data_IF_247190775442
#
_entry.id   IF_247190775442
#
_cell.length_a   1.000
_cell.length_b   1.000
_cell.length_c   1.000
_cell.angle_alpha   90.00
_cell.angle_beta   90.00
_cell.angle_gamma   90.00
#
_symmetry.space_group_name_H-M   'P 1'
#
loop_
_entity.id
_entity.type
_entity.pdbx_description
1 polymer ?
#
# COMPACT_ATOMS: atom_id res chain seq x y z
N UNK A 1 18.53 -5.19 95.92
CA UNK A 1 18.82 -6.53 96.14
C UNK A 1 17.84 -6.26 97.84
N UNK A 2 17.46 -7.89 97.48
CA UNK A 2 17.14 -8.98 96.78
C UNK A 2 15.32 -9.34 97.45
N UNK A 3 14.98 -10.41 96.83
CA UNK A 3 13.66 -11.25 97.70
C UNK A 3 12.92 -11.69 98.68
N UNK A 4 11.93 -11.85 98.89
CA UNK A 4 11.21 -13.05 98.11
C UNK A 4 10.51 -13.69 99.21
N UNK A 5 9.44 -14.14 98.78
CA UNK A 5 8.52 -15.14 100.01
C UNK A 5 7.33 -14.82 99.77
N UNK A 6 5.95 -15.75 99.66
CA UNK A 6 5.14 -16.79 99.69
C UNK A 6 4.47 -16.47 100.71
N UNK A 7 3.34 -16.67 100.71
CA UNK A 7 2.22 -17.05 100.11
C UNK A 7 1.10 -17.79 100.47
N UNK A 8 -0.39 -17.75 99.52
CA UNK A 8 -1.29 -18.45 99.50
C UNK A 8 -2.83 -18.53 100.38
N UNK A 9 -3.82 -18.75 100.03
CA UNK A 9 -4.36 -20.59 100.45
C UNK A 9 -4.89 -19.95 98.83
N UNK A 10 -5.14 -21.46 97.47
CA UNK A 10 -5.82 -22.30 97.88
C UNK A 10 -7.28 -22.32 97.73
N UNK A 11 -7.87 -22.90 97.07
CA UNK A 11 -8.00 -23.87 95.88
C UNK A 11 -9.75 -24.38 95.38
N UNK A 12 -10.08 -24.45 94.26
CA UNK A 12 -10.94 -25.40 93.43
C UNK A 12 -11.66 -24.62 91.88
N UNK A 13 -11.25 -24.50 90.96
CA UNK A 13 -11.66 -26.49 90.61
C UNK A 13 -12.69 -26.46 89.10
N UNK A 14 -12.67 -26.69 87.96
CA UNK A 14 -13.47 -26.49 86.86
C UNK A 14 -13.29 -25.98 85.96
N UNK A 15 -12.39 -26.56 84.74
CA UNK A 15 -12.53 -27.40 83.94
C UNK A 15 -13.27 -26.75 82.29
N UNK A 16 -12.08 -26.64 81.46
CA UNK A 16 -12.35 -26.80 80.18
C UNK A 16 -13.00 -26.28 79.21
N UNK A 17 -12.44 -25.36 78.31
CA UNK A 17 -11.42 -25.36 77.19
C UNK A 17 -12.95 -25.79 75.95
N UNK A 18 -12.75 -24.42 74.67
CA UNK A 18 -12.84 -24.81 73.80
C UNK A 18 -12.52 -23.37 73.12
N UNK A 19 -11.68 -23.12 72.46
CA UNK A 19 -11.37 -22.00 71.31
C UNK A 19 -12.28 -21.07 70.60
N UNK A 20 -12.31 -19.92 71.06
CA UNK A 20 -12.72 -18.85 70.24
C UNK A 20 -12.05 -18.46 68.74
N UNK A 21 -12.56 -18.82 67.59
CA UNK A 21 -11.76 -18.22 66.61
C UNK A 21 -11.99 -16.43 66.35
N UNK A 22 -11.12 -15.79 65.81
CA UNK A 22 -11.18 -13.90 65.53
C UNK A 22 -12.51 -14.40 64.20
N UNK A 23 -12.95 -13.45 64.49
CA UNK A 23 -13.78 -12.49 63.20
C UNK A 23 -13.42 -12.00 62.31
N UNK A 24 -13.10 -12.33 60.75
CA UNK A 24 -12.42 -10.98 59.53
C UNK A 24 -13.24 -9.77 59.94
N UNK A 25 -12.15 -8.61 59.09
CA UNK A 25 -12.38 -7.13 59.65
C UNK A 25 -14.09 -6.98 58.94
N UNK A 26 -15.17 -6.09 59.24
CA UNK A 26 -15.95 -5.62 57.97
C UNK A 26 -15.16 -5.10 56.85
N UNK A 27 -15.65 -5.31 55.52
CA UNK A 27 -15.44 -4.82 54.32
C UNK A 27 -16.35 -3.97 54.36
N UNK A 28 -15.59 -2.40 54.67
CA UNK A 28 -16.81 -1.67 53.84
C UNK A 28 -17.14 -1.92 52.38
N UNK A 29 -18.50 -2.02 52.08
CA UNK A 29 -18.74 -1.68 50.54
C UNK A 29 -18.73 -0.18 50.28
N UNK A 30 -17.73 -0.15 49.08
CA UNK A 30 -18.21 1.10 48.50
C UNK A 30 -19.15 0.91 47.32
N UNK A 31 -19.84 2.40 47.45
CA UNK A 31 -20.91 2.44 46.93
C UNK A 31 -20.76 2.31 45.49
N UNK A 32 -21.40 0.78 44.59
CA UNK A 32 -21.36 0.54 43.52
C UNK A 32 -22.54 1.40 42.42
N UNK A 33 -22.57 3.02 42.75
CA UNK A 33 -23.47 3.50 42.57
C UNK A 33 -22.92 4.55 41.13
N UNK A 34 -21.56 5.00 40.53
CA UNK A 34 -20.98 6.01 40.56
C UNK A 34 -20.15 5.08 38.94
N UNK A 35 -20.58 3.46 38.63
CA UNK A 35 -20.37 3.45 37.62
C UNK A 35 -20.90 3.33 36.25
N UNK A 36 -22.05 3.82 36.59
CA UNK A 36 -23.25 3.69 35.45
C UNK A 36 -22.99 4.83 34.73
N UNK A 37 -22.82 6.51 35.57
CA UNK A 37 -22.80 7.76 34.49
C UNK A 37 -21.37 7.62 33.91
N UNK A 38 -20.57 6.94 34.47
CA UNK A 38 -18.84 6.77 33.60
C UNK A 38 -19.08 6.11 32.45
N UNK A 39 -20.37 4.85 32.27
CA UNK A 39 -20.38 3.81 31.62
C UNK A 39 -20.81 5.12 30.24
N UNK A 40 -22.25 5.46 31.03
CA UNK A 40 -22.51 6.21 29.85
C UNK A 40 -22.39 7.23 29.48
N UNK A 41 -21.10 7.93 29.72
CA UNK A 41 -20.55 9.23 29.45
C UNK A 41 -19.43 8.50 28.19
N UNK A 42 -19.08 6.93 28.77
CA UNK A 42 -18.07 6.52 27.50
C UNK A 42 -18.84 6.24 26.77
N UNK A 43 -19.81 5.39 26.86
CA UNK A 43 -20.69 4.96 25.48
C UNK A 43 -20.98 6.31 24.59
N UNK A 44 -21.52 7.23 25.16
CA UNK A 44 -22.42 8.62 24.24
C UNK A 44 -20.81 9.09 23.74
N UNK A 45 -19.47 8.97 24.48
CA UNK A 45 -18.03 9.81 23.53
C UNK A 45 -18.41 8.50 22.28
N UNK A 46 -18.29 7.21 22.77
CA UNK A 46 -17.74 6.54 21.42
C UNK A 46 -18.73 6.61 20.53
N UNK A 47 -20.45 6.68 21.46
CA UNK A 47 -20.79 6.94 19.67
C UNK A 47 -20.63 8.43 19.27
N UNK A 48 -20.38 9.20 19.87
CA UNK A 48 -20.08 10.47 18.94
C UNK A 48 -18.69 10.35 18.63
N UNK A 49 -17.25 9.62 18.64
CA UNK A 49 -16.73 9.50 18.08
C UNK A 49 -16.83 8.32 16.74
N UNK A 50 -17.69 7.43 16.68
CA UNK A 50 -18.27 6.87 15.97
C UNK A 50 -18.97 7.15 14.88
N UNK A 51 -19.91 8.58 15.40
CA UNK A 51 -20.69 9.58 14.55
C UNK A 51 -19.79 9.73 13.22
N UNK A 52 -18.91 10.89 14.18
CA UNK A 52 -18.29 11.45 13.49
C UNK A 52 -17.11 10.66 12.47
N UNK A 53 -16.91 9.73 13.16
CA UNK A 53 -15.46 8.96 12.37
C UNK A 53 -16.78 8.50 10.65
N UNK A 54 -17.96 8.28 11.10
CA UNK A 54 -19.20 7.81 10.06
C UNK A 54 -19.61 8.82 9.27
N UNK A 55 -19.79 10.50 9.83
CA UNK A 55 -19.61 10.83 8.96
C UNK A 55 -18.76 11.52 8.02
N UNK A 56 -17.53 11.07 8.88
CA UNK A 56 -15.85 11.76 8.06
C UNK A 56 -16.02 11.11 7.06
N UNK A 57 -15.89 9.47 7.18
CA UNK A 57 -16.31 8.14 6.07
C UNK A 57 -17.01 8.54 5.02
N UNK A 58 -18.37 8.58 5.51
CA UNK A 58 -19.47 9.05 4.67
C UNK A 58 -19.29 10.35 3.60
N UNK A 59 -18.50 11.25 3.90
CA UNK A 59 -18.01 12.21 3.54
C UNK A 59 -16.99 11.97 2.12
N UNK A 60 -16.08 10.91 2.52
CA UNK A 60 -15.41 10.43 1.46
C UNK A 60 -16.03 9.38 0.62
N UNK A 61 -17.05 8.92 1.24
CA UNK A 61 -18.21 7.76 0.63
C UNK A 61 -19.57 8.44 0.47
N UNK A 62 -19.72 9.41 -0.64
CA UNK A 62 -20.74 9.16 -1.00
C UNK A 62 -21.18 10.54 -1.38
N UNK A 63 -20.33 10.56 -2.95
CA UNK A 63 -21.60 11.65 -3.69
C UNK A 63 -22.67 10.75 -4.04
N UNK A 64 -23.81 11.44 -4.30
CA UNK A 64 -25.13 10.70 -4.14
C UNK A 64 -25.40 9.91 -5.66
N UNK A 65 -25.70 8.75 -5.20
CA UNK A 65 -26.37 7.99 -6.13
C UNK A 65 -27.90 8.35 -6.85
N UNK A 66 -27.80 9.54 -7.87
CA UNK A 66 -28.72 10.32 -8.28
C UNK A 66 -28.28 10.76 -9.59
N UNK A 67 -27.99 10.12 -10.96
CA UNK A 67 -27.45 10.62 -12.09
C UNK A 67 -26.33 10.28 -12.51
N UNK A 68 -25.84 9.02 -12.56
CA UNK A 68 -24.61 8.61 -13.08
C UNK A 68 -24.15 9.65 -14.37
N UNK A 69 -24.02 11.26 -14.14
CA UNK A 69 -23.41 11.65 -15.29
C UNK A 69 -22.62 10.39 -16.08
N UNK A 70 -23.45 10.20 -17.08
CA UNK A 70 -23.04 9.47 -18.27
C UNK A 70 -21.96 10.18 -19.22
N UNK A 71 -21.10 11.05 -18.88
CA UNK A 71 -20.06 12.05 -18.90
C UNK A 71 -18.94 11.88 -19.02
N UNK A 72 -17.94 12.19 -19.99
CA UNK A 72 -16.28 11.55 -19.79
C UNK A 72 -16.02 12.77 -18.28
N UNK A 73 -15.50 12.09 -17.78
CA UNK A 73 -14.57 12.44 -16.93
C UNK A 73 -13.62 14.46 -17.16
N UNK A 74 -14.05 14.90 -16.62
CA UNK A 74 -13.07 16.19 -16.77
C UNK A 74 -11.61 15.91 -17.08
N UNK A 75 -10.26 16.27 -18.33
CA UNK A 75 -9.72 15.33 -18.38
C UNK A 75 -9.42 14.03 -19.14
N UNK A 76 -10.84 13.57 -19.38
CA UNK A 76 -10.76 12.80 -19.63
C UNK A 76 -10.33 12.50 -21.77
N UNK A 77 -9.94 11.35 -22.19
CA UNK A 77 -10.27 11.38 -23.96
C UNK A 77 -11.25 10.92 -24.17
N UNK A 78 -11.81 11.76 -25.46
CA UNK A 78 -12.99 11.67 -26.16
C UNK A 78 -12.63 9.86 -26.61
N UNK A 79 -14.19 9.31 -26.46
CA UNK A 79 -13.93 7.46 -26.67
C UNK A 79 -13.26 7.85 -28.10
N UNK A 80 -13.95 8.30 -29.43
CA UNK A 80 -12.75 8.21 -30.68
C UNK A 80 -11.84 8.24 -30.19
N UNK A 81 -10.62 9.55 -29.42
CA UNK A 81 -9.17 9.34 -29.06
C UNK A 81 -8.54 7.65 -28.35
N UNK A 82 -9.89 7.66 -27.11
CA UNK A 82 -9.10 6.38 -26.42
C UNK A 82 -9.23 5.25 -27.67
N UNK A 83 -10.04 5.37 -28.35
CA UNK A 83 -9.96 3.81 -29.38
C UNK A 83 -8.74 3.92 -30.67
N UNK A 84 -8.35 5.24 -30.78
CA UNK A 84 -7.18 5.73 -31.55
C UNK A 84 -5.83 5.12 -30.86
N UNK A 85 -5.59 5.80 -29.63
CA UNK A 85 -4.64 5.52 -28.49
C UNK A 85 -4.22 3.92 -28.57
N UNK A 86 -5.23 3.37 -28.24
CA UNK A 86 -5.57 1.86 -27.84
C UNK A 86 -5.25 1.58 -28.84
N UNK A 87 -5.82 1.96 -30.14
CA UNK A 87 -5.74 1.21 -31.61
C UNK A 87 -3.64 1.43 -31.96
N UNK A 88 -3.43 2.26 -31.68
CA UNK A 88 -1.59 2.13 -31.72
C UNK A 88 -0.51 1.11 -31.28
N UNK A 89 -1.22 0.65 -30.43
CA UNK A 89 -0.70 -0.39 -29.75
C UNK A 89 -0.13 -1.51 -30.26
N UNK A 90 0.53 -2.01 -30.50
CA UNK A 90 0.95 -3.26 -31.37
C UNK A 90 1.49 -4.64 -29.91
N UNK A 91 0.75 -5.87 -29.89
CA UNK A 91 0.84 -6.66 -28.94
C UNK A 91 1.78 -7.51 -29.09
N UNK A 92 2.10 -7.80 -30.89
CA UNK A 92 3.23 -8.54 -31.26
C UNK A 92 4.72 -7.95 -31.18
N UNK A 93 4.51 -6.55 -31.30
CA UNK A 93 5.93 -5.44 -31.48
C UNK A 93 6.22 -5.13 -29.77
N UNK A 94 4.79 -5.74 -28.48
CA UNK A 94 5.11 -5.40 -27.28
C UNK A 94 5.77 -6.68 -26.82
N UNK A 95 5.58 -8.15 -27.42
CA UNK A 95 5.85 -9.21 -26.62
C UNK A 95 7.41 -9.76 -27.24
N UNK A 96 7.48 -9.64 -29.08
CA UNK A 96 8.51 -10.08 -29.35
C UNK A 96 10.02 -8.89 -29.84
N UNK A 97 9.32 -7.47 -29.50
CA UNK A 97 10.41 -6.74 -30.00
C UNK A 97 10.39 -5.98 -28.60
N UNK A 98 9.98 -6.23 -27.49
CA UNK A 98 10.61 -5.41 -26.50
C UNK A 98 10.56 -6.26 -24.98
N UNK A 99 9.66 -6.96 -24.37
CA UNK A 99 9.83 -8.08 -23.55
C UNK A 99 10.56 -9.42 -23.72
N UNK A 100 10.05 -9.95 -24.84
CA UNK A 100 11.59 -11.38 -25.47
C UNK A 100 13.07 -10.72 -25.26
N UNK A 101 13.50 -9.89 -25.89
CA UNK A 101 14.96 -9.41 -25.80
C UNK A 101 15.29 -9.00 -24.35
N UNK A 102 14.41 -8.75 -23.17
CA UNK A 102 14.62 -8.47 -22.05
C UNK A 102 14.87 -9.75 -20.95
N UNK A 103 13.86 -10.84 -21.36
CA UNK A 103 14.01 -12.16 -20.42
C UNK A 103 15.40 -12.76 -20.25
N UNK A 104 16.37 -12.58 -20.41
CA UNK A 104 17.60 -13.10 -20.27
C UNK A 104 18.23 -13.02 -18.68
N UNK A 105 19.20 -13.67 -18.09
CA UNK A 105 19.82 -13.57 -16.82
C UNK A 105 20.50 -12.18 -16.95
N UNK A 106 20.10 -11.09 -16.00
CA UNK A 106 20.73 -9.90 -15.89
C UNK A 106 21.12 -9.21 -14.88
N UNK A 107 21.44 -10.55 -13.81
CA UNK A 107 21.93 -9.96 -12.20
C UNK A 107 22.63 -8.22 -13.00
N UNK A 108 23.23 -7.28 -11.53
CA UNK A 108 24.08 -6.51 -11.86
C UNK A 108 25.89 -6.27 -11.90
N UNK A 109 26.01 -5.94 -13.34
CA UNK A 109 27.04 -6.27 -13.99
C UNK A 109 27.38 -7.27 -14.71
N UNK A 110 26.04 -7.88 -14.66
CA UNK A 110 26.22 -9.24 -15.92
C UNK A 110 26.17 -8.61 -17.37
N UNK A 111 26.80 -9.32 -18.36
CA UNK A 111 26.57 -9.59 -19.88
C UNK A 111 25.33 -9.00 -20.08
N UNK A 112 24.33 -9.52 -19.96
CA UNK A 112 22.97 -9.36 -20.14
C UNK A 112 22.22 -8.02 -19.58
N UNK A 113 22.77 -7.69 -18.52
CA UNK A 113 22.31 -6.40 -18.05
C UNK A 113 22.86 -4.91 -18.82
N UNK A 114 24.13 -5.43 -19.23
CA UNK A 114 24.83 -4.39 -19.88
C UNK A 114 24.40 -4.15 -21.62
N UNK A 115 23.73 -5.43 -21.99
CA UNK A 115 22.94 -5.02 -23.63
C UNK A 115 21.97 -4.93 -23.65
N UNK A 116 20.97 -4.36 -22.62
CA UNK A 116 19.25 -4.22 -22.44
C UNK A 116 19.90 -2.85 -21.86
N UNK A 117 21.27 -2.11 -21.70
CA UNK A 117 20.68 -0.60 -20.85
C UNK A 117 20.85 0.55 -22.01
N UNK A 118 20.80 0.43 -23.25
CA UNK A 118 20.52 1.53 -24.36
C UNK A 118 19.75 2.05 -24.59
N UNK A 119 19.11 3.46 -23.54
CA UNK A 119 17.76 4.53 -23.80
C UNK A 119 17.62 5.36 -24.85
N UNK A 120 16.55 5.91 -25.61
CA UNK A 120 16.20 6.46 -26.22
C UNK A 120 15.92 8.27 -25.90
N UNK A 121 16.27 9.37 -25.76
CA UNK A 121 16.07 10.78 -25.36
C UNK A 121 14.68 11.11 -25.27
N UNK A 122 13.65 11.26 -24.44
CA UNK A 122 12.36 11.72 -24.22
C UNK A 122 12.13 12.49 -23.11
N UNK A 123 10.85 13.99 -23.33
CA UNK A 123 10.63 14.44 -21.85
C UNK A 123 9.87 13.67 -21.32
N UNK A 124 8.86 12.63 -21.28
CA UNK A 124 8.28 11.55 -20.41
C UNK A 124 9.90 10.89 -19.94
N UNK A 125 10.28 10.96 -18.87
CA UNK A 125 11.38 10.21 -18.66
C UNK A 125 10.94 9.16 -18.18
N UNK A 126 11.87 7.39 -18.91
CA UNK A 126 11.34 6.13 -18.78
C UNK A 126 13.03 5.84 -18.15
N UNK A 127 12.66 4.99 -16.26
CA UNK A 127 13.95 4.58 -15.53
C UNK A 127 14.22 3.66 -15.52
N UNK A 128 15.16 2.95 -16.12
CA UNK A 128 15.27 1.24 -15.80
C UNK A 128 15.98 1.31 -14.81
N UNK A 129 16.27 0.66 -13.64
CA UNK A 129 16.75 1.06 -12.79
C UNK A 129 17.50 -0.69 -12.24
N UNK A 130 18.89 -0.63 -12.00
CA UNK A 130 19.50 -1.60 -12.02
C UNK A 130 20.28 -1.86 -10.25
N UNK A 131 19.76 -3.20 -10.05
CA UNK A 131 19.74 -3.77 -9.01
C UNK A 131 18.85 -3.20 -7.34
N UNK A 132 17.86 -3.52 -8.03
CA UNK A 132 16.67 -3.45 -6.68
C UNK A 132 17.04 -4.50 -6.08
N UNK A 133 17.04 -5.93 -6.67
CA UNK A 133 17.09 -6.92 -5.82
C UNK A 133 17.97 -6.89 -4.89
N UNK A 134 18.44 -7.88 -3.80
CA UNK A 134 19.16 -8.07 -2.49
C UNK A 134 20.04 -8.98 -3.27
N UNK A 135 21.29 -8.91 -3.53
CA UNK A 135 22.15 -9.71 -3.90
C UNK A 135 22.40 -11.31 -2.96
N UNK A 136 21.89 -10.85 -1.61
CA UNK A 136 22.02 -12.03 -0.42
C UNK A 136 20.88 -12.03 0.44
N UNK A 137 20.96 -10.98 1.40
CA UNK A 137 19.40 -10.76 1.59
C UNK A 137 19.11 -9.41 2.17
N UNK A 138 17.74 -9.12 1.60
CA UNK A 138 17.14 -7.93 1.85
C UNK A 138 17.18 -6.97 2.94
N UNK A 139 17.82 -5.53 2.52
CA UNK A 139 18.01 -5.16 3.85
C UNK A 139 18.62 -3.52 3.38
N UNK A 140 18.53 -2.92 4.50
CA UNK A 140 19.24 -1.74 4.25
C UNK A 140 20.18 -0.86 2.86
N UNK A 141 21.62 -2.08 3.46
CA UNK A 141 22.69 -1.99 2.02
C UNK A 141 22.70 -2.83 1.48
N UNK A 142 21.92 -4.13 1.48
CA UNK A 142 21.73 -5.19 0.17
C UNK A 142 20.28 -4.99 -0.48
N UNK A 143 20.18 -4.44 -1.02
CA UNK A 143 18.70 -3.75 -1.93
C UNK A 143 19.02 -2.42 -2.74
N UNK A 144 18.00 -2.19 -3.53
CA UNK A 144 17.66 -0.62 -4.12
C UNK A 144 18.92 -0.09 -4.65
N UNK A 145 20.20 -0.68 -5.24
CA UNK A 145 21.58 -0.09 -5.43
C UNK A 145 21.07 1.22 -6.70
N UNK A 146 20.46 0.82 -7.45
CA UNK A 146 20.48 1.62 -8.59
C UNK A 146 19.47 2.99 -8.15
N UNK A 147 18.53 2.85 -7.05
CA UNK A 147 17.42 3.84 -7.45
C UNK A 147 17.89 4.83 -6.09
N UNK A 148 19.03 4.10 -5.07
CA UNK A 148 19.58 4.73 -3.87
C UNK A 148 20.59 5.51 -4.58
N UNK A 149 21.68 5.05 -5.18
CA UNK A 149 22.32 5.68 -5.89
C UNK A 149 21.76 6.95 -7.08
N UNK A 150 20.95 6.78 -7.66
CA UNK A 150 20.19 7.33 -9.12
C UNK A 150 19.40 8.75 -8.15
N UNK A 151 18.60 8.80 -7.08
CA UNK A 151 18.06 9.22 -6.23
C UNK A 151 19.34 10.68 -5.94
N UNK A 152 20.12 10.03 -5.31
CA UNK A 152 21.27 10.80 -4.76
C UNK A 152 22.08 11.34 -5.43
N UNK A 153 22.21 11.22 -6.57
CA UNK A 153 22.41 11.86 -7.88
C UNK A 153 21.49 13.17 -8.06
N UNK A 154 20.37 12.57 -8.57
CA UNK A 154 19.06 13.68 -8.76
C UNK A 154 18.87 14.38 -8.29
N UNK A 155 19.42 14.87 -6.86
CA UNK A 155 19.37 15.49 -5.44
C UNK A 155 20.31 16.29 -5.85
N UNK A 156 21.81 15.92 -5.91
CA UNK A 156 23.14 16.89 -6.07
C UNK A 156 23.36 17.56 -8.00
N UNK A 157 22.31 17.14 -8.84
CA UNK A 157 22.18 17.70 -9.71
C UNK A 157 21.47 18.92 -10.04
N UNK A 158 22.09 20.03 -10.55
CA UNK A 158 20.72 21.27 -10.70
C UNK A 158 19.91 21.01 -12.06
N UNK A 159 18.66 21.40 -11.84
CA UNK A 159 17.80 21.38 -12.88
C UNK A 159 16.86 23.28 -12.62
N UNK A 160 17.47 23.89 -13.47
CA UNK A 160 16.83 25.38 -13.23
C UNK A 160 16.86 26.22 -12.21
N UNK A 161 16.69 27.08 -12.02
CA UNK A 161 17.43 28.17 -10.88
C UNK A 161 16.47 27.59 -9.80
N UNK A 162 17.84 27.47 -8.74
CA UNK A 162 17.47 27.04 -7.13
C UNK A 162 17.11 25.36 -7.09
N UNK A 163 16.21 24.89 -7.85
CA UNK A 163 16.05 23.40 -7.88
C UNK A 163 16.87 22.34 -8.58
N UNK A 164 16.76 21.23 -8.02
CA UNK A 164 17.59 19.74 -8.50
C UNK A 164 16.51 19.14 -9.14
N UNK A 165 17.22 18.21 -9.93
CA UNK A 165 16.48 16.97 -11.13
C UNK A 165 15.50 15.98 -10.27
N UNK A 166 15.67 16.04 -8.74
CA UNK A 166 14.48 15.42 -8.11
C UNK A 166 13.23 16.38 -7.69
N UNK A 167 12.93 17.70 -7.97
CA UNK A 167 11.95 18.59 -7.77
C UNK A 167 11.61 18.99 -9.11
N UNK A 168 12.53 18.30 -10.01
CA UNK A 168 11.48 18.20 -11.62
C UNK A 168 10.94 16.72 -12.10
N UNK A 169 10.71 16.06 -10.81
CA UNK A 169 9.86 14.78 -11.21
C UNK A 169 8.19 15.33 -9.97
N UNK A 170 7.51 15.30 -10.88
CA UNK A 170 6.27 15.58 -10.88
C UNK A 170 5.32 14.54 -10.13
N UNK A 171 5.50 13.22 -10.61
CA UNK A 171 4.87 12.06 -10.49
C UNK A 171 5.82 10.75 -10.68
N UNK A 172 5.96 10.15 -9.87
CA UNK A 172 7.02 8.84 -9.52
C UNK A 172 5.96 7.75 -9.97
N UNK A 173 5.69 7.33 -11.11
CA UNK A 173 4.90 6.14 -11.08
C UNK A 173 5.99 4.70 -11.14
N UNK A 174 5.87 3.84 -10.26
CA UNK A 174 6.68 2.62 -9.98
C UNK A 174 5.87 1.26 -10.58
N UNK A 175 6.46 0.98 -11.77
CA UNK A 175 5.84 -0.71 -12.28
C UNK A 175 6.54 -1.65 -11.89
N UNK A 176 5.86 -2.63 -11.06
CA UNK A 176 6.47 -3.84 -10.26
C UNK A 176 5.84 -4.46 -10.55
N UNK A 177 5.99 -6.35 -10.74
CA UNK A 177 5.01 -7.29 -10.28
C UNK A 177 4.20 -7.67 -11.42
N UNK A 178 4.40 -7.12 -12.30
CA UNK A 178 3.03 -7.40 -13.27
C UNK A 178 2.87 -8.05 -14.25
N UNK A 179 1.70 -8.56 -14.77
CA UNK A 179 1.91 -9.63 -15.77
C UNK A 179 1.42 -11.15 -15.69
N UNK A 180 1.46 -11.04 -14.16
CA UNK A 180 0.55 -12.78 -13.73
C UNK A 180 -0.85 -12.44 -13.76
N UNK A 181 -1.81 -13.66 -13.96
CA UNK A 181 -3.42 -13.47 -13.67
C UNK A 181 -3.86 -12.71 -12.45
N UNK A 182 -4.57 -11.95 -12.90
CA UNK A 182 -5.90 -11.62 -11.85
C UNK A 182 -5.06 -10.42 -10.84
N UNK A 183 -4.35 -10.01 -11.53
CA UNK A 183 -4.01 -8.89 -10.18
C UNK A 183 -4.50 -8.13 -9.35
N UNK A 184 -4.07 -7.46 -8.38
CA UNK A 184 -4.98 -6.65 -7.71
C UNK A 184 -4.03 -5.16 -6.82
N UNK A 185 -4.48 -4.25 -7.44
CA UNK A 185 -3.79 -2.86 -7.00
C UNK A 185 -4.49 -2.38 -6.06
N UNK A 186 -3.44 -1.41 -5.08
CA UNK A 186 -4.30 -0.52 -3.96
C UNK A 186 -3.33 1.05 -3.99
N UNK A 187 -4.15 1.71 -3.52
CA UNK A 187 -2.93 3.20 -3.60
C UNK A 187 -2.81 3.12 -1.96
N UNK A 188 -1.24 2.91 -2.55
CA UNK A 188 -0.26 2.76 -1.01
C UNK A 188 0.30 4.46 -0.66
N UNK A 189 -0.03 5.43 -1.39
CA UNK A 189 0.18 6.80 -0.77
C UNK A 189 -1.39 7.86 -1.05
N UNK A 190 -1.75 8.37 -0.14
CA UNK A 190 -2.75 9.67 -0.04
C UNK A 190 -2.33 10.38 -0.95
N UNK A 191 -1.19 11.03 -1.16
CA UNK A 191 -1.05 12.13 -1.83
C UNK A 191 -1.08 11.58 -3.46
N UNK A 192 -1.17 10.38 -3.90
CA UNK A 192 -1.35 10.34 -5.41
C UNK A 192 -2.43 9.24 -5.77
N UNK A 193 -3.37 9.65 -4.68
CA UNK A 193 -4.24 8.44 -5.07
C UNK A 193 -5.43 9.05 -6.02
N UNK A 194 -5.43 10.12 -6.26
CA UNK A 194 -6.49 10.58 -7.10
C UNK A 194 -5.52 10.10 -8.73
N UNK A 195 -4.82 9.35 -8.65
CA UNK A 195 -3.69 8.86 -10.18
C UNK A 195 -4.58 7.58 -9.79
N UNK A 196 -4.77 6.82 -8.56
CA UNK A 196 -5.07 5.73 -8.57
C UNK A 196 -6.76 5.51 -9.43
N UNK A 197 -7.30 6.71 -8.76
CA UNK A 197 -8.78 6.93 -8.95
C UNK A 197 -8.68 6.85 -10.44
N UNK A 198 -7.93 7.80 -11.30
CA UNK A 198 -7.98 7.77 -12.64
C UNK A 198 -7.34 6.24 -12.88
N UNK A 199 -6.60 6.02 -12.80
CA UNK A 199 -6.22 4.37 -13.46
C UNK A 199 -8.01 3.01 -12.90
N UNK A 200 -8.33 3.34 -12.28
CA UNK A 200 -9.32 2.42 -11.74
C UNK A 200 -10.57 2.83 -12.39
N UNK A 201 -10.64 4.28 -12.72
CA UNK A 201 -12.14 4.55 -13.82
C UNK A 201 -11.45 4.46 -15.43
N UNK A 202 -10.17 4.39 -15.93
CA UNK A 202 -9.50 3.81 -17.33
C UNK A 202 -10.00 2.55 -17.40
N UNK A 203 -9.76 1.81 -16.44
CA UNK A 203 -10.26 0.07 -16.39
C UNK A 203 -11.52 0.14 -16.39
N UNK A 204 -12.44 0.65 -15.68
CA UNK A 204 -14.05 0.39 -15.97
C UNK A 204 -14.50 0.82 -17.02
N UNK A 205 -13.69 2.11 -17.85
CA UNK A 205 -14.19 2.41 -19.19
C UNK A 205 -13.93 1.58 -20.24
N UNK A 206 -12.42 1.03 -20.08
CA UNK A 206 -11.89 0.30 -21.15
C UNK A 206 -13.07 -1.19 -21.32
N UNK A 207 -13.38 -1.79 -19.70
CA UNK A 207 -14.23 -2.75 -19.93
C UNK A 207 -15.95 -2.02 -20.43
N UNK A 208 -16.01 -1.17 -20.04
CA UNK A 208 -17.54 -1.15 -20.91
C UNK A 208 -17.06 -1.09 -22.42
N UNK A 209 -16.30 -0.03 -22.92
CA UNK A 209 -16.27 -0.18 -24.65
C UNK A 209 -15.97 -1.49 -24.94
N UNK A 210 -15.73 -2.58 -25.00
CA UNK A 210 -15.18 -4.10 -24.69
C UNK A 210 -13.22 -4.07 -25.44
N UNK A 211 -12.78 -2.85 -24.90
CA UNK A 211 -11.43 -3.21 -24.57
C UNK A 211 -10.60 -3.29 -24.17
N UNK A 212 -10.81 -4.72 -23.07
CA UNK A 212 -10.34 -5.62 -22.09
C UNK A 212 -10.72 -6.88 -22.68
N UNK A 213 -9.91 -7.89 -22.61
CA UNK A 213 -10.18 -9.10 -22.22
C UNK A 213 -9.81 -10.00 -21.09
N UNK A 214 -10.49 -11.08 -21.25
CA UNK A 214 -10.43 -12.14 -20.04
C UNK A 214 -10.97 -11.27 -18.97
N UNK A 215 -11.67 -10.50 -18.92
CA UNK A 215 -12.23 -9.63 -17.57
C UNK A 215 -13.28 -9.59 -17.74
N UNK A 216 -13.94 -10.23 -16.10
CA UNK A 216 -15.26 -10.28 -16.62
C UNK A 216 -16.12 -9.53 -15.96
N UNK A 217 -15.55 -8.69 -14.88
CA UNK A 217 -16.09 -7.88 -14.03
C UNK A 217 -15.80 -6.71 -14.49
N UNK A 218 -16.62 -5.55 -14.33
CA UNK A 218 -16.02 -3.88 -14.57
C UNK A 218 -14.65 -3.60 -13.92
N UNK A 219 -14.45 -3.98 -12.45
CA UNK A 219 -13.58 -3.72 -11.94
C UNK A 219 -12.65 -4.97 -11.19
N UNK A 220 -11.48 -5.42 -11.74
CA UNK A 220 -11.13 -6.57 -11.40
C UNK A 220 -9.40 -6.19 -10.81
N UNK A 221 -8.64 -5.09 -10.70
CA UNK A 221 -7.54 -4.61 -11.56
C UNK A 221 -7.45 -3.72 -9.95
N UNK A 222 -8.07 -2.82 -10.46
CA UNK A 222 -7.44 -1.68 -9.17
C UNK A 222 -8.72 -1.33 -7.91
N UNK A 223 -8.55 -2.11 -6.67
CA UNK A 223 -9.18 -2.23 -6.04
C UNK A 223 -9.39 -0.93 -5.14
N UNK A 224 -10.86 -1.19 -4.35
CA UNK A 224 -10.42 0.13 -3.31
C UNK A 224 -10.10 -0.14 -1.73
N UNK A 225 -9.77 0.34 -1.01
CA UNK A 225 -9.41 -0.09 1.09
C UNK A 225 -8.13 0.12 0.90
N UNK A 226 -7.32 -0.03 1.80
CA UNK A 226 -6.12 -0.18 2.45
C UNK A 226 -5.15 -1.19 1.71
N UNK A 227 -4.26 -0.85 1.03
CA UNK A 227 -3.08 -2.16 0.79
C UNK A 227 -3.22 -2.96 1.60
N UNK A 228 -2.87 -4.20 1.52
CA UNK A 228 -2.80 -5.63 2.44
C UNK A 228 -1.42 -5.18 3.17
N UNK A 229 -0.78 -4.29 3.32
CA UNK A 229 0.89 -3.65 3.45
C UNK A 229 1.60 -2.87 2.72
N UNK A 230 3.25 -2.30 3.20
CA UNK A 230 3.63 -1.53 2.57
C UNK A 230 4.68 -2.62 2.35
N UNK A 231 5.44 -2.25 1.24
CA UNK A 231 6.10 -2.69 -0.05
C UNK A 231 7.86 -1.70 0.01
N UNK A 232 8.44 -2.35 0.56
CA UNK A 232 10.21 -1.37 0.24
C UNK A 232 10.32 -1.94 -1.06
N UNK A 233 10.98 -1.00 -1.79
CA UNK A 233 10.71 -0.89 -3.15
C UNK A 233 11.58 0.35 -3.80
N UNK A 234 12.03 0.24 -5.29
CA UNK A 234 12.82 1.26 -5.69
C UNK A 234 12.11 2.97 -5.48
N UNK A 235 10.94 2.84 -5.45
CA UNK A 235 10.22 4.22 -4.79
C UNK A 235 10.75 4.63 -3.98
N UNK A 236 11.45 4.15 -2.82
CA UNK A 236 11.88 4.64 -1.33
C UNK A 236 12.26 5.69 -1.18
N UNK A 237 13.78 5.43 -1.82
CA UNK A 237 14.76 7.07 -2.25
C UNK A 237 14.56 7.94 -2.29
N UNK A 238 13.50 8.18 -3.53
CA UNK A 238 12.69 9.08 -4.03
C UNK A 238 11.62 9.75 -3.19
N UNK A 239 10.62 8.76 -2.27
CA UNK A 239 9.94 9.05 -1.72
C UNK A 239 10.54 9.96 -0.53
N UNK A 240 11.76 9.45 0.09
CA UNK A 240 12.07 9.98 0.98
C UNK A 240 13.00 11.47 0.52
N UNK A 241 12.52 11.93 -0.25
CA UNK A 241 13.28 13.09 -0.80
C UNK A 241 12.41 13.93 -1.26
N UNK A 242 10.63 13.61 -1.31
CA UNK A 242 9.58 14.23 -1.21
C UNK A 242 8.85 14.10 -2.35
N UNK A 243 9.24 13.31 -3.30
CA UNK A 243 8.77 12.80 -4.19
C UNK A 243 7.50 12.52 -4.68
N UNK A 244 6.38 13.15 -4.84
CA UNK A 244 5.15 12.15 -5.40
C UNK A 244 5.26 10.90 -6.06
N UNK A 245 4.44 9.79 -5.18
CA UNK A 245 4.84 8.09 -5.41
C UNK A 245 3.56 7.47 -5.96
N UNK A 246 3.24 6.81 -7.04
CA UNK A 246 2.26 6.02 -7.55
C UNK A 246 3.10 4.38 -7.76
N UNK A 247 2.91 3.93 -6.71
CA UNK A 247 3.26 2.34 -6.47
C UNK A 247 2.35 1.94 -6.98
N UNK A 248 2.74 0.93 -8.63
CA UNK A 248 1.64 0.22 -9.11
C UNK A 248 2.49 -1.20 -8.83
N UNK A 249 2.03 -1.76 -8.05
CA UNK A 249 2.52 -3.08 -7.72
C UNK A 249 1.13 -4.19 -7.14
N UNK A 250 1.30 -5.18 -7.73
CA UNK A 250 0.25 -6.10 -7.53
C UNK A 250 0.48 -6.63 -5.74
N UNK A 251 -0.91 -6.61 -5.49
CA UNK A 251 -1.01 -7.32 -3.34
C UNK A 251 -1.74 -7.55 -3.78
N UNK A 252 -1.88 -8.97 -3.27
CA UNK A 252 -1.09 -10.46 -2.54
C UNK A 252 -0.06 -10.09 -4.03
N UNK A 253 1.35 -10.78 -3.95
CA UNK A 253 2.39 -10.83 -5.28
C UNK A 253 1.69 -12.39 -6.22
N UNK A 254 2.74 -12.46 -6.78
CA UNK A 254 2.56 -13.12 -7.68
C UNK A 254 2.57 -14.17 -7.62
N UNK A 255 2.12 -15.69 -7.65
CA UNK A 255 2.57 -16.67 -7.11
C UNK A 255 4.17 -17.38 -7.35
N UNK A 256 4.25 -17.21 -8.43
CA UNK A 256 5.76 -17.28 -8.68
C UNK A 256 7.23 -16.26 -8.47
N UNK A 257 6.32 -15.47 -7.56
CA UNK A 257 7.28 -14.26 -6.78
C UNK A 257 8.67 -15.22 -6.48
N UNK A 258 9.61 -14.66 -6.75
CA UNK A 258 11.05 -15.33 -6.57
C UNK A 258 10.65 -16.72 -6.27
N UNK A 259 10.39 -17.48 -7.63
CA UNK A 259 10.96 -18.88 -7.90
C UNK A 259 11.36 -18.46 -9.43
N UNK A 260 11.66 -19.49 -10.08
CA UNK A 260 12.49 -19.94 -10.92
C UNK A 260 11.06 -20.39 -11.58
N UNK A 261 9.62 -20.39 -11.53
CA UNK A 261 8.59 -20.23 -12.25
C UNK A 261 7.76 -18.62 -12.61
N UNK A 262 8.48 -17.86 -12.24
CA UNK A 262 8.47 -16.58 -13.03
C UNK A 262 9.14 -16.44 -14.31
N UNK A 263 8.17 -16.77 -15.62
CA UNK A 263 9.06 -17.01 -16.89
C UNK A 263 8.27 -16.52 -17.45
N UNK A 264 8.53 -16.01 -18.68
CA UNK A 264 7.00 -16.22 -19.60
C UNK A 264 6.27 -17.10 -20.15
N UNK A 265 5.83 -17.93 -20.11
CA UNK A 265 4.96 -18.96 -19.90
C UNK A 265 3.88 -19.00 -19.13
N UNK A 266 4.09 -18.43 -17.65
CA UNK A 266 3.32 -18.31 -16.82
C UNK A 266 2.86 -16.51 -16.33
N UNK A 267 3.11 -15.98 -17.47
CA UNK A 267 2.45 -14.71 -18.04
C UNK A 267 1.12 -14.96 -18.19
N UNK A 268 0.14 -13.65 -17.90
CA UNK A 268 -0.95 -14.25 -18.77
C UNK A 268 -1.29 -13.12 -19.66
N UNK A 269 -1.20 -13.15 -21.00
CA UNK A 269 -0.66 -12.24 -22.11
C UNK A 269 -2.50 -11.01 -21.92
N UNK A 270 -3.50 -11.67 -21.92
CA UNK A 270 -4.32 -10.83 -21.51
C UNK A 270 -4.45 -10.05 -20.86
N UNK A 271 -4.25 -10.28 -19.45
CA UNK A 271 -3.58 -9.28 -18.24
C UNK A 271 -2.37 -8.00 -18.97
N UNK A 272 -1.36 -8.86 -19.48
CA UNK A 272 -0.26 -7.46 -19.98
C UNK A 272 -0.93 -6.73 -20.61
N UNK A 273 -1.89 -7.39 -21.89
CA UNK A 273 -1.90 -6.13 -22.71
C UNK A 273 -2.99 -5.44 -22.30
N UNK A 274 -4.25 -5.87 -21.43
CA UNK A 274 -4.80 -5.09 -20.51
C UNK A 274 -4.58 -3.72 -19.90
N UNK A 275 -3.55 -4.11 -19.02
CA UNK A 275 -2.43 -3.30 -18.26
C UNK A 275 -1.82 -2.17 -19.36
N UNK A 276 -1.69 -2.42 -20.43
CA UNK A 276 -0.93 -2.13 -21.72
C UNK A 276 -2.17 -1.17 -22.00
N UNK A 277 -2.95 -1.19 -22.15
CA UNK A 277 -4.45 -0.40 -22.68
C UNK A 277 -4.18 0.45 -21.67
N UNK A 278 -4.50 0.14 -20.24
CA UNK A 278 -4.89 1.05 -19.57
C UNK A 278 -4.04 2.23 -19.04
N UNK A 279 -2.11 1.87 -19.10
CA UNK A 279 -1.13 2.77 -19.14
C UNK A 279 -1.23 3.30 -20.31
N UNK A 280 -1.44 3.49 -21.57
CA UNK A 280 -1.80 3.83 -22.67
C UNK A 280 -2.16 5.31 -22.53
N UNK A 281 -3.62 4.96 -22.39
CA UNK A 281 -4.82 6.04 -22.09
C UNK A 281 -4.35 6.69 -20.68
N UNK A 282 -4.01 6.21 -19.44
CA UNK A 282 -3.14 6.96 -18.58
C UNK A 282 -2.30 8.21 -18.96
N UNK A 283 -1.41 7.29 -19.96
CA UNK A 283 -0.48 8.67 -20.03
C UNK A 283 -0.78 9.91 -21.57
N UNK A 284 -1.85 9.22 -22.22
CA UNK A 284 -2.32 10.26 -22.68
C UNK A 284 -3.18 11.02 -22.63
N UNK A 285 -4.20 10.84 -21.10
CA UNK A 285 -4.72 11.24 -20.66
C UNK A 285 -3.75 12.36 -19.52
N UNK A 286 -3.00 11.91 -18.96
CA UNK A 286 -2.09 13.02 -18.29
C UNK A 286 -1.19 13.92 -19.01
N UNK A 287 -0.68 13.77 -19.95
CA UNK A 287 0.15 14.50 -20.73
C UNK A 287 -0.68 15.24 -21.98
N UNK A 288 -1.60 15.06 -22.10
CA UNK A 288 -2.46 15.54 -23.15
C UNK A 288 -2.46 15.57 -24.42
N UNK A 289 -2.10 13.99 -24.85
CA UNK A 289 -2.11 13.55 -26.23
C UNK A 289 -3.20 13.28 -26.90
#
# INVERSE_FOLDING_TARGET
>A
MPSGGRGRPRLQVGERSLLERPSPPKRRLIPRAQLLPQLLLALTVASVFYTIWRIWHSQTEELPLGRELRGPLIGSLPEARVRRVVGQLDPHRLWNTFLRPLLVVRTPGSPGNLQVRKAAPMTLQLIFLDGEEALKQWGPKDSLYGSRHLAQLMESTPHGLGSTRIQAIELFMLLDLLGAPNPTFYSHFPRTARWFHRLRSIEKRLHRLNLLQSHPWEVMYFQTGEPPGSVEDDHIPFLRRGVPVLHLIATPFPSVWHTSDDSEANLHPPTVHNLSRILAVFLAEYLGL
#
